data_IF_588240419503
#
_entry.id   IF_588240419503
#
_cell.length_a   1.000
_cell.length_b   1.000
_cell.length_c   1.000
_cell.angle_alpha   90.00
_cell.angle_beta   90.00
_cell.angle_gamma   90.00
#
_symmetry.space_group_name_H-M   'P 1'
#
loop_
_entity.id
_entity.type
_entity.pdbx_description
1 polymer ?
#
# COMPACT_ATOMS: atom_id res chain seq x y z
N UNK A 1 70.67 57.34 0.87
CA UNK A 1 69.35 56.49 -0.06
C UNK A 1 69.15 55.22 0.29
N UNK A 2 68.26 55.09 0.80
CA UNK A 2 67.35 53.79 1.59
C UNK A 2 66.38 53.52 0.61
N UNK A 3 66.39 52.05 -0.09
CA UNK A 3 65.13 51.42 -0.96
C UNK A 3 64.22 50.88 0.38
N UNK A 4 62.53 51.25 0.07
CA UNK A 4 61.82 50.27 0.50
C UNK A 4 61.97 48.58 0.39
N UNK A 5 61.77 47.60 1.22
CA UNK A 5 61.59 46.24 0.61
C UNK A 5 60.00 45.97 0.66
N UNK A 6 59.20 45.51 -0.35
CA UNK A 6 58.02 45.51 -0.10
C UNK A 6 57.56 44.10 -0.09
N UNK A 7 57.24 43.70 1.20
CA UNK A 7 56.55 42.44 1.29
C UNK A 7 55.32 41.97 0.34
N UNK A 8 55.31 41.34 -0.38
CA UNK A 8 54.11 40.94 -1.32
C UNK A 8 53.82 39.81 -0.28
N UNK A 9 52.54 39.53 -0.06
CA UNK A 9 52.17 38.87 0.57
C UNK A 9 51.06 37.82 -0.01
N UNK A 10 51.29 36.60 -0.58
CA UNK A 10 50.68 35.98 -1.09
C UNK A 10 49.16 34.82 -0.54
N UNK A 11 48.33 35.34 -0.74
CA UNK A 11 47.06 34.65 -0.10
C UNK A 11 46.98 33.41 -0.89
N UNK A 12 46.98 32.32 -0.25
CA UNK A 12 46.97 30.72 -0.82
C UNK A 12 45.19 30.70 -0.47
N UNK A 13 44.51 31.03 -1.41
CA UNK A 13 43.16 30.42 -1.44
C UNK A 13 43.18 28.93 -1.36
N UNK A 14 42.84 28.01 -0.32
CA UNK A 14 42.40 26.65 -0.20
C UNK A 14 40.53 26.57 -0.24
N UNK A 15 40.73 25.71 -1.81
CA UNK A 15 39.25 25.55 -1.89
C UNK A 15 39.25 24.53 -1.26
N UNK A 16 37.86 24.63 -0.06
CA UNK A 16 37.55 23.58 0.37
C UNK A 16 36.63 23.35 -0.06
N UNK A 17 36.87 22.01 -0.35
CA UNK A 17 35.74 21.06 -1.68
C UNK A 17 34.36 20.77 -0.69
N UNK A 18 33.50 20.98 -0.47
CA UNK A 18 32.24 21.01 -0.09
C UNK A 18 32.09 18.88 -0.07
N UNK A 19 32.45 18.21 0.49
CA UNK A 19 31.55 16.98 0.53
C UNK A 19 30.16 17.29 0.35
N UNK A 20 29.59 16.89 -0.70
CA UNK A 20 27.75 17.03 -0.97
C UNK A 20 27.24 16.25 0.12
N UNK A 21 26.75 16.64 1.00
CA UNK A 21 25.61 15.12 1.95
C UNK A 21 25.52 14.13 0.73
N UNK A 22 25.24 13.13 0.95
CA UNK A 22 24.58 11.71 0.68
C UNK A 22 23.28 12.62 0.05
N UNK A 23 22.72 12.09 -0.96
CA UNK A 23 21.66 12.34 -1.24
C UNK A 23 20.42 11.86 -0.12
N UNK A 24 19.75 12.49 -0.06
CA UNK A 24 17.79 12.05 1.46
C UNK A 24 18.05 10.76 0.60
N UNK A 25 17.45 9.83 1.00
CA UNK A 25 16.89 8.80 0.37
C UNK A 25 15.58 8.77 0.17
N UNK A 26 14.76 8.78 -0.39
CA UNK A 26 12.97 8.39 -0.93
C UNK A 26 12.61 7.44 -0.10
N UNK A 27 11.68 8.10 1.09
CA UNK A 27 10.93 7.11 1.52
C UNK A 27 9.71 6.27 0.68
N UNK A 28 9.48 4.90 0.52
CA UNK A 28 8.45 4.34 0.07
C UNK A 28 7.67 3.41 0.87
N UNK A 29 6.21 3.59 1.42
CA UNK A 29 5.51 2.92 2.25
C UNK A 29 4.49 2.64 1.61
N UNK A 30 4.07 1.19 1.92
CA UNK A 30 2.93 0.54 1.58
C UNK A 30 2.04 0.58 2.71
N UNK A 31 0.41 0.37 2.45
CA UNK A 31 -0.33 0.11 3.39
C UNK A 31 -0.16 -0.99 3.54
N UNK A 32 -0.28 -1.25 5.27
CA UNK A 32 -0.30 -2.75 5.73
C UNK A 32 -1.23 -3.60 5.58
N UNK A 33 -1.30 -4.70 4.87
CA UNK A 33 -1.99 -5.35 4.25
C UNK A 33 -2.17 -6.54 5.75
N UNK A 34 -0.85 -6.78 5.90
CA UNK A 34 -0.44 -7.67 6.81
C UNK A 34 0.25 -7.21 7.84
N UNK A 35 0.67 -8.04 9.01
CA UNK A 35 1.02 -7.42 10.20
C UNK A 35 2.80 -7.30 9.93
N UNK A 36 3.01 -6.09 10.93
CA UNK A 36 4.19 -5.53 10.90
C UNK A 36 5.68 -6.22 10.19
N UNK A 37 5.96 -7.43 10.94
CA UNK A 37 6.84 -8.44 10.56
C UNK A 37 7.15 -8.54 9.23
N UNK A 38 5.60 -9.12 8.87
CA UNK A 38 5.04 -9.74 7.38
C UNK A 38 5.67 -8.88 6.11
N UNK A 39 5.45 -7.45 6.44
CA UNK A 39 5.71 -6.41 5.72
C UNK A 39 6.87 -5.92 5.47
N UNK A 40 7.54 -5.86 6.60
CA UNK A 40 8.81 -5.46 6.68
C UNK A 40 9.46 -6.37 5.57
N UNK A 41 9.40 -8.03 6.24
CA UNK A 41 10.14 -8.57 5.36
C UNK A 41 9.36 -9.16 3.74
N UNK A 42 8.27 -8.78 3.48
CA UNK A 42 8.02 -8.92 2.11
C UNK A 42 8.60 -7.72 1.20
N UNK A 43 8.79 -6.26 2.08
CA UNK A 43 9.11 -4.91 0.77
C UNK A 43 10.14 -4.69 1.00
N UNK A 44 11.32 -4.87 2.32
CA UNK A 44 12.82 -4.95 2.19
C UNK A 44 13.33 -4.95 1.35
N UNK A 45 13.57 -6.87 0.91
CA UNK A 45 14.07 -6.61 -0.19
C UNK A 45 14.12 -6.25 -1.95
N UNK A 46 12.40 -6.32 -1.82
CA UNK A 46 11.85 -5.49 -3.35
C UNK A 46 12.33 -4.07 -3.28
N UNK A 47 12.34 -3.13 -2.13
CA UNK A 47 12.90 -1.88 -2.34
C UNK A 47 14.36 -1.47 -2.30
N UNK A 48 15.09 -2.84 -1.54
CA UNK A 48 16.65 -2.92 -1.63
C UNK A 48 16.67 -3.10 -3.05
N UNK A 49 16.22 -4.30 -3.80
CA UNK A 49 16.66 -4.15 -5.14
C UNK A 49 16.11 -3.09 -6.05
N UNK A 50 14.95 -2.40 -5.89
CA UNK A 50 14.54 -1.36 -6.85
C UNK A 50 15.34 -0.12 -6.71
N UNK A 51 16.10 -0.19 -5.15
CA UNK A 51 16.97 1.22 -4.99
C UNK A 51 18.44 0.94 -5.55
N UNK A 52 18.54 -0.30 -5.57
CA UNK A 52 20.34 -0.95 -6.56
C UNK A 52 19.94 -0.61 -7.76
N UNK A 53 18.78 -0.87 -8.65
CA UNK A 53 18.94 -1.31 -9.79
C UNK A 53 18.95 0.58 -10.53
N UNK A 54 18.05 1.01 -9.94
CA UNK A 54 17.45 2.57 -10.55
C UNK A 54 18.45 3.47 -10.25
N UNK A 55 19.16 2.90 -9.25
CA UNK A 55 20.42 4.23 -8.58
C UNK A 55 19.70 5.22 -7.72
N UNK A 56 18.08 4.93 -7.05
CA UNK A 56 17.75 6.19 -6.55
C UNK A 56 17.28 5.49 -5.46
N UNK A 57 18.12 6.07 -4.22
CA UNK A 57 18.03 5.60 -2.99
C UNK A 57 17.03 5.52 -2.01
N UNK A 58 16.37 4.23 -1.78
CA UNK A 58 14.58 4.33 -1.49
C UNK A 58 14.74 3.87 -0.11
N UNK A 59 14.23 3.93 0.88
CA UNK A 59 13.83 3.19 2.27
C UNK A 59 12.66 2.96 2.77
N UNK A 60 12.23 1.67 3.06
CA UNK A 60 11.18 1.18 3.78
C UNK A 60 10.62 2.47 4.52
N UNK A 61 9.58 2.83 4.77
CA UNK A 61 8.61 3.13 6.16
C UNK A 61 7.38 2.75 6.55
N UNK A 62 6.81 1.72 7.20
CA UNK A 62 6.16 1.41 7.46
C UNK A 62 5.49 1.90 8.54
N UNK A 63 3.86 1.63 9.19
CA UNK A 63 3.30 2.50 9.90
C UNK A 63 2.97 0.96 10.81
N UNK A 64 1.94 0.70 11.61
CA UNK A 64 1.43 0.02 12.73
C UNK A 64 0.23 -0.41 11.69
N UNK A 65 -0.66 0.17 11.30
CA UNK A 65 -2.29 0.37 10.62
C UNK A 65 -2.24 0.37 9.02
N UNK A 66 -3.37 -0.01 8.47
CA UNK A 66 -3.38 0.47 7.29
C UNK A 66 -3.60 1.69 7.05
N UNK A 67 -3.93 2.34 8.05
CA UNK A 67 -3.96 4.09 7.66
C UNK A 67 -2.77 4.99 7.70
N UNK A 68 -1.90 4.26 8.35
CA UNK A 68 -0.31 5.25 8.39
C UNK A 68 -0.03 5.40 7.30
N UNK A 69 -0.31 4.63 6.12
CA UNK A 69 0.06 5.20 5.53
C UNK A 69 -0.18 6.08 4.20
N UNK A 70 -1.53 6.71 4.71
CA UNK A 70 -2.30 7.82 4.20
C UNK A 70 -1.98 9.27 5.66
N UNK A 71 -1.48 8.82 6.44
CA UNK A 71 -1.02 9.74 7.71
C UNK A 71 0.38 10.41 6.76
N UNK A 72 0.96 9.18 6.67
CA UNK A 72 2.37 9.81 6.08
C UNK A 72 2.53 10.51 4.82
N UNK A 73 1.51 10.46 3.98
CA UNK A 73 1.44 11.10 2.79
C UNK A 73 1.15 12.22 2.79
N UNK A 74 0.24 12.84 3.57
CA UNK A 74 -0.62 13.33 4.34
C UNK A 74 0.53 14.92 4.77
N UNK A 75 1.40 14.05 5.81
CA UNK A 75 2.50 14.28 6.87
C UNK A 75 3.70 15.25 5.36
N UNK A 76 3.27 14.49 4.53
CA UNK A 76 4.56 14.64 3.14
C UNK A 76 6.15 14.36 3.81
N UNK A 77 6.01 12.56 4.75
CA UNK A 77 6.59 11.83 4.77
C UNK A 77 7.49 10.79 3.78
N UNK A 78 6.77 10.49 2.94
CA UNK A 78 7.04 9.65 2.10
C UNK A 78 6.42 10.37 0.90
N UNK A 79 7.36 9.71 -0.15
CA UNK A 79 7.87 10.38 -1.49
C UNK A 79 7.11 9.11 -2.85
N UNK A 80 7.18 7.85 -2.40
CA UNK A 80 6.73 6.57 -3.01
C UNK A 80 5.57 5.93 -2.56
N UNK A 81 4.30 5.67 -2.81
CA UNK A 81 3.46 4.74 -1.79
C UNK A 81 2.97 3.34 -2.48
N UNK A 82 2.46 2.46 -2.15
CA UNK A 82 2.23 1.37 -2.43
C UNK A 82 0.37 1.18 -1.88
N UNK A 83 -0.53 1.95 -2.57
CA UNK A 83 -1.90 2.41 -1.85
C UNK A 83 -3.06 2.46 -2.75
N UNK A 84 -3.95 2.56 -2.33
CA UNK A 84 -5.49 2.91 -3.16
C UNK A 84 -5.98 3.95 -2.08
N UNK A 85 -5.07 5.05 -1.19
CA UNK A 85 -6.07 5.34 -0.59
C UNK A 85 -5.91 7.20 -1.43
N UNK A 86 -5.76 7.28 -2.43
CA UNK A 86 -5.27 8.58 -2.93
C UNK A 86 -6.22 9.14 -4.05
N UNK A 87 -7.37 7.94 -4.26
CA UNK A 87 -8.39 8.11 -5.07
C UNK A 87 -9.72 9.03 -4.54
N UNK A 88 -9.34 9.18 -3.41
CA UNK A 88 -10.84 10.30 -3.28
C UNK A 88 -10.22 11.64 -4.17
N UNK A 89 -11.70 12.56 -4.15
CA UNK A 89 -11.72 13.64 -4.88
C UNK A 89 -10.54 14.87 -4.45
N UNK A 90 -10.49 14.84 -3.00
CA UNK A 90 -8.96 15.80 -1.97
C UNK A 90 -8.29 15.50 -2.20
N UNK A 91 -7.72 14.16 -2.66
CA UNK A 91 -6.42 13.29 -2.49
C UNK A 91 -5.85 13.53 -3.87
N UNK A 92 -6.76 13.18 -4.73
CA UNK A 92 -6.06 13.25 -6.21
C UNK A 92 -6.05 14.71 -6.83
N UNK A 93 -6.53 15.65 -5.65
CA UNK A 93 -5.61 16.79 -6.24
C UNK A 93 -4.16 17.09 -5.95
N UNK A 94 -3.85 16.21 -4.76
CA UNK A 94 -2.48 16.07 -4.33
C UNK A 94 -1.20 15.92 -5.30
N UNK A 95 -1.80 15.44 -6.63
CA UNK A 95 -0.48 15.43 -8.04
C UNK A 95 -0.21 13.85 -7.67
N UNK A 96 -0.49 13.18 -7.07
CA UNK A 96 0.25 11.34 -6.98
C UNK A 96 0.24 10.71 -8.57
N UNK A 97 1.20 10.67 -8.76
CA UNK A 97 1.01 9.72 -10.11
C UNK A 97 0.80 8.23 -9.84
N UNK A 98 0.05 7.49 -10.61
CA UNK A 98 0.52 5.92 -10.96
C UNK A 98 1.63 5.50 -11.79
N UNK A 99 2.04 4.77 -11.64
CA UNK A 99 3.02 4.12 -12.41
C UNK A 99 3.52 3.08 -12.69
N UNK A 100 2.87 2.03 -11.77
CA UNK A 100 2.32 0.48 -11.87
C UNK A 100 1.29 -0.56 -10.46
N UNK A 101 1.34 -1.09 -11.17
CA UNK A 101 0.73 -2.47 -9.31
C UNK A 101 1.37 -3.70 -9.68
N UNK A 102 0.78 -4.85 -8.58
CA UNK A 102 0.96 -5.53 -8.38
C UNK A 102 0.12 -6.31 -10.05
N UNK A 103 1.11 -7.43 -10.59
CA UNK A 103 0.37 -8.11 -11.51
C UNK A 103 -0.71 -9.78 -10.34
N UNK A 104 -2.09 -8.81 -10.80
CA UNK A 104 -2.84 -9.95 -9.61
C UNK A 104 -3.63 -9.76 -10.44
N UNK A 105 -4.94 -10.86 -10.26
CA UNK A 105 -6.30 -9.99 -10.90
C UNK A 105 -6.90 -8.98 -9.96
N UNK A 106 -8.01 -9.49 -10.68
CA UNK A 106 -8.86 -7.68 -9.86
C UNK A 106 -9.19 -8.45 -8.09
N UNK A 107 -9.18 -7.18 -7.73
CA UNK A 107 -10.25 -7.78 -5.88
C UNK A 107 -11.17 -6.92 -6.10
N UNK A 108 -11.77 -8.05 -5.27
CA UNK A 108 -13.30 -7.78 -4.60
C UNK A 108 -13.09 -7.80 -3.24
N UNK A 109 -13.93 -6.39 -2.89
CA UNK A 109 -14.68 -6.39 -1.80
C UNK A 109 -15.59 -7.51 -1.19
N UNK A 110 -15.16 -8.12 -0.03
CA UNK A 110 -15.74 -9.48 0.37
C UNK A 110 -16.21 -9.29 1.63
N UNK A 111 -17.46 -9.62 2.08
CA UNK A 111 -17.87 -9.96 3.88
C UNK A 111 -17.98 -11.59 3.98
N UNK A 112 -17.25 -12.04 4.84
CA UNK A 112 -16.78 -13.01 5.08
C UNK A 112 -17.33 -13.52 6.27
N UNK A 113 -17.60 -14.33 6.72
CA UNK A 113 -17.66 -15.65 7.98
C UNK A 113 -16.56 -16.81 7.96
N UNK A 114 -16.46 -17.34 9.06
CA UNK A 114 -16.13 -18.85 9.08
C UNK A 114 -16.45 -19.61 8.82
N UNK A 115 -16.31 -20.25 8.04
CA UNK A 115 -17.10 -21.80 6.64
C UNK A 115 -18.16 -22.35 7.67
N UNK A 116 -17.60 -22.42 8.96
CA UNK A 116 -19.26 -23.24 9.80
C UNK A 116 -20.04 -22.58 10.23
N UNK A 117 -19.99 -21.17 10.20
CA UNK A 117 -20.37 -20.19 11.08
C UNK A 117 -21.70 -20.69 10.73
N UNK A 118 -23.46 -20.17 11.44
CA UNK A 118 -24.44 -20.21 11.31
C UNK A 118 -24.62 -19.14 10.28
N UNK A 119 -24.43 -18.44 10.48
CA UNK A 119 -24.87 -17.06 9.28
C UNK A 119 -24.64 -17.43 7.60
N UNK A 120 -25.52 -16.94 6.99
CA UNK A 120 -25.63 -18.06 5.60
C UNK A 120 -26.03 -16.22 4.60
N UNK A 121 -26.78 -15.10 5.16
CA UNK A 121 -26.90 -14.39 4.60
C UNK A 121 -26.62 -12.97 5.25
N UNK A 122 -25.71 -11.91 4.80
CA UNK A 122 -25.37 -10.69 5.00
C UNK A 122 -26.77 -9.96 5.64
N UNK A 123 -27.50 -10.43 5.70
CA UNK A 123 -28.63 -9.21 6.63
C UNK A 123 -29.15 -9.95 8.27
N UNK A 124 -28.24 -10.85 8.17
CA UNK A 124 -28.48 -11.68 9.46
C UNK A 124 -26.86 -11.13 9.96
N UNK A 125 -26.16 -10.13 9.84
CA UNK A 125 -25.37 -9.20 10.13
C UNK A 125 -26.07 -8.03 10.74
N UNK A 126 -27.14 -7.80 11.04
CA UNK A 126 -27.65 -6.54 11.50
C UNK A 126 -27.39 -6.29 13.17
N UNK A 127 -27.33 -5.64 13.79
CA UNK A 127 -26.50 -5.20 14.76
C UNK A 127 -25.45 -5.98 15.75
N UNK A 128 -24.77 -7.02 14.41
CA UNK A 128 -23.31 -7.56 14.88
C UNK A 128 -22.46 -6.75 14.78
N UNK A 129 -21.45 -7.18 15.25
CA UNK A 129 -19.72 -6.53 15.38
C UNK A 129 -19.14 -7.00 14.31
N UNK A 130 -18.86 -5.97 13.23
CA UNK A 130 -18.35 -6.80 11.79
C UNK A 130 -16.81 -6.17 12.11
N UNK A 131 -15.84 -7.00 11.52
CA UNK A 131 -14.20 -5.84 11.78
C UNK A 131 -13.88 -5.79 10.18
N UNK A 132 -13.05 -4.45 10.51
CA UNK A 132 -12.19 -3.90 9.19
C UNK A 132 -11.11 -3.76 9.45
N UNK A 133 -9.97 -3.83 8.39
CA UNK A 133 -8.40 -3.56 8.44
C UNK A 133 -8.46 -1.87 8.89
N UNK A 134 -9.39 -1.29 8.43
CA UNK A 134 -9.24 0.74 8.76
C UNK A 134 -9.78 1.02 8.15
N UNK A 135 -10.19 2.36 8.39
CA UNK A 135 -10.97 3.29 8.10
C UNK A 135 -10.73 3.85 6.71
N UNK A 136 -9.44 3.78 6.42
CA UNK A 136 -9.26 4.61 5.17
C UNK A 136 -9.08 3.37 4.09
N UNK A 137 -9.42 1.98 4.37
CA UNK A 137 -8.89 0.61 3.33
C UNK A 137 -10.39 0.52 2.40
N UNK A 138 -10.20 1.19 1.27
CA UNK A 138 -11.53 1.37 0.30
C UNK A 138 -11.99 0.13 0.09
N UNK A 139 -11.24 -0.83 -0.40
CA UNK A 139 -12.12 -1.81 -1.12
C UNK A 139 -12.55 -3.12 -0.23
N UNK A 140 -11.76 -3.09 1.24
CA UNK A 140 -11.79 -3.69 2.27
C UNK A 140 -13.28 -3.34 3.34
N UNK A 141 -13.05 -1.87 3.80
CA UNK A 141 -13.90 -1.20 4.60
C UNK A 141 -15.12 -0.03 3.62
N UNK A 142 -14.91 0.47 3.17
CA UNK A 142 -15.43 1.38 2.39
C UNK A 142 -16.50 0.61 1.49
N UNK A 143 -16.17 0.39 0.53
CA UNK A 143 -17.17 -1.02 -0.29
C UNK A 143 -17.69 -1.82 0.29
N UNK A 144 -17.44 -2.23 1.35
CA UNK A 144 -17.68 -3.47 2.06
C UNK A 144 -18.92 -2.65 2.71
N UNK A 145 -18.60 -1.52 3.60
CA UNK A 145 -19.67 -0.83 4.85
C UNK A 145 -20.55 -0.41 3.84
N UNK A 146 -20.24 0.55 2.73
CA UNK A 146 -21.43 1.18 1.96
C UNK A 146 -22.82 0.31 1.29
N UNK A 147 -22.08 -1.14 1.10
CA UNK A 147 -23.00 -2.03 0.61
C UNK A 147 -24.24 -2.49 2.13
N UNK A 148 -23.49 -2.71 3.47
CA UNK A 148 -24.04 -2.49 4.03
C UNK A 148 -25.21 -1.46 4.10
N UNK A 149 -25.04 -0.56 4.36
CA UNK A 149 -25.87 0.41 4.48
C UNK A 149 -26.85 0.98 3.56
N UNK A 150 -26.53 0.48 2.03
CA UNK A 150 -27.69 0.59 1.18
C UNK A 150 -28.28 -0.15 1.11
N UNK A 151 -28.09 -1.41 2.06
CA UNK A 151 -29.03 -2.59 2.11
C UNK A 151 -29.86 -2.47 3.50
N UNK A 152 -29.53 -1.43 4.54
CA UNK A 152 -30.34 -1.15 5.72
C UNK A 152 -29.79 -1.83 6.58
N UNK A 153 -28.29 -2.41 6.73
CA UNK A 153 -28.00 -3.59 7.89
C UNK A 153 -27.24 -2.70 8.91
N UNK A 154 -27.21 -2.07 10.01
CA UNK A 154 -26.65 -1.39 10.86
C UNK A 154 -25.67 -2.85 11.93
N UNK A 155 -24.52 -2.46 11.17
CA UNK A 155 -23.44 -3.54 11.93
C UNK A 155 -22.34 -2.17 12.65
N UNK A 156 -22.42 -2.67 13.41
CA UNK A 156 -20.96 -2.45 14.40
C UNK A 156 -19.41 -2.54 14.33
N UNK A 157 -19.28 -1.39 13.40
CA UNK A 157 -18.01 -1.81 12.80
C UNK A 157 -16.66 -0.88 13.68
N UNK A 158 -15.50 -2.47 13.77
CA UNK A 158 -14.51 -2.44 15.06
C UNK A 158 -13.24 -2.30 13.98
N UNK A 159 -12.47 -1.47 13.85
CA UNK A 159 -11.46 -1.67 13.49
C UNK A 159 -10.06 -1.73 14.00
N UNK A 160 -9.59 -3.25 13.10
CA UNK A 160 -8.33 -4.53 13.87
C UNK A 160 -7.17 -3.35 13.51
N UNK A 161 -6.60 -2.56 12.66
CA UNK A 161 -5.40 -2.13 12.04
C UNK A 161 -4.98 -2.91 11.34
N UNK A 162 -4.97 -3.78 10.71
CA UNK A 162 -4.78 -4.40 9.17
C UNK A 162 -5.28 -6.05 9.27
N UNK A 163 -5.37 -6.49 8.46
CA UNK A 163 -6.32 -7.91 7.75
C UNK A 163 -6.30 -8.99 8.63
N UNK A 164 -4.94 -9.52 8.96
CA UNK A 164 -4.52 -10.10 9.63
C UNK A 164 -5.00 -9.78 10.99
N UNK A 165 -5.14 -9.07 11.71
CA UNK A 165 -5.79 -9.11 12.86
C UNK A 165 -7.26 -8.72 12.94
N UNK A 166 -7.81 -8.53 12.03
CA UNK A 166 -8.90 -8.52 11.45
C UNK A 166 -9.84 -10.13 11.48
N UNK A 167 -9.12 -10.66 10.84
CA UNK A 167 -9.05 -12.62 11.07
C UNK A 167 -9.00 -12.75 12.13
N UNK A 168 -7.78 -12.44 13.06
CA UNK A 168 -7.68 -13.14 14.22
C UNK A 168 -8.79 -12.65 15.00
N UNK A 169 -9.34 -11.66 14.86
CA UNK A 169 -10.75 -11.37 15.44
C UNK A 169 -11.84 -12.32 14.93
N UNK A 170 -11.76 -12.38 13.99
CA UNK A 170 -13.42 -13.42 13.04
C UNK A 170 -13.05 -14.89 13.90
N UNK A 171 -11.57 -15.77 13.60
CA UNK A 171 -11.63 -17.04 14.28
C UNK A 171 -11.44 -17.10 15.62
N UNK A 172 -11.32 -15.48 16.66
CA UNK A 172 -11.62 -15.58 17.90
C UNK A 172 -13.18 -15.49 18.48
N UNK A 173 -13.89 -14.97 17.87
CA UNK A 173 -15.24 -15.27 17.41
C UNK A 173 -15.57 -13.62 18.92
N UNK A 174 -14.75 -13.00 18.51
CA UNK A 174 -14.54 -11.35 18.63
C UNK A 174 -15.33 -10.68 18.48
N UNK A 175 -15.71 -11.39 17.19
CA UNK A 175 -16.49 -10.63 15.98
C UNK A 175 -17.21 -11.71 14.85
N UNK A 176 -18.26 -11.00 14.20
CA UNK A 176 -19.82 -12.38 13.60
C UNK A 176 -18.51 -12.37 12.10
N UNK A 177 -18.53 -11.49 11.42
CA UNK A 177 -17.48 -11.20 10.10
C UNK A 177 -16.62 -10.26 9.92
N UNK A 178 -16.08 -10.09 9.18
CA UNK A 178 -14.92 -9.46 8.44
C UNK A 178 -14.87 -8.68 6.96
N UNK A 179 -14.94 -7.87 6.66
CA UNK A 179 -14.70 -7.09 5.75
C UNK A 179 -13.71 -7.16 4.99
N UNK A 180 -13.49 -7.61 4.22
CA UNK A 180 -12.08 -7.65 3.34
C UNK A 180 -11.70 -7.44 2.04
N UNK A 181 -10.57 -7.95 1.45
CA UNK A 181 -10.18 -7.75 0.04
C UNK A 181 -9.91 -9.50 -0.48
N UNK A 182 -10.37 -9.41 -1.33
CA UNK A 182 -11.20 -11.23 -2.00
C UNK A 182 -9.42 -11.91 -1.72
N UNK A 183 -7.92 -11.01 -2.64
CA UNK A 183 -7.17 -11.47 -2.09
C UNK A 183 -6.44 -11.86 -0.82
N UNK A 184 -6.64 -11.36 0.14
CA UNK A 184 -6.16 -11.26 1.41
C UNK A 184 -7.17 -12.39 1.96
N UNK A 185 -8.76 -13.06 2.09
CA UNK A 185 -9.04 -13.88 2.51
C UNK A 185 -8.34 -14.92 1.81
N UNK A 186 -8.03 -14.85 0.46
CA UNK A 186 -7.39 -16.36 0.27
C UNK A 186 -6.20 -16.65 0.67
N UNK A 187 -5.30 -15.33 0.34
CA UNK A 187 -3.85 -16.00 1.20
C UNK A 187 -4.09 -16.00 2.62
N UNK A 188 -4.75 -15.77 3.54
CA UNK A 188 -5.09 -16.37 5.06
C UNK A 188 -5.60 -17.58 5.22
N UNK A 189 -6.67 -17.84 4.09
CA UNK A 189 -6.80 -19.30 3.91
C UNK A 189 -5.87 -20.16 3.29
N UNK A 190 -4.97 -19.91 2.41
CA UNK A 190 -3.90 -20.43 2.20
C UNK A 190 -2.66 -20.74 3.65
N UNK A 191 -2.16 -19.58 4.20
CA UNK A 191 -1.34 -19.88 5.34
C UNK A 191 -1.94 -20.20 6.57
N UNK A 192 -3.16 -20.08 7.51
CA UNK A 192 -3.56 -20.68 8.08
C UNK A 192 -4.78 -21.78 7.97
N UNK A 193 -4.83 -22.43 6.71
CA UNK A 193 -5.42 -23.01 6.82
C UNK A 193 -7.28 -23.28 7.08
N UNK A 194 -7.69 -21.97 6.98
CA UNK A 194 -8.92 -21.44 8.03
C UNK A 194 -9.80 -21.52 6.22
N UNK A 195 -11.12 -21.59 6.56
CA UNK A 195 -12.02 -21.90 5.70
C UNK A 195 -13.09 -20.65 5.47
N UNK A 196 -13.64 -19.53 4.59
CA UNK A 196 -14.27 -18.44 4.77
C UNK A 196 -15.57 -19.40 3.92
N UNK A 197 -16.64 -18.74 4.15
CA UNK A 197 -18.04 -18.32 3.62
C UNK A 197 -17.92 -17.10 3.25
N UNK A 198 -18.53 -16.96 1.97
CA UNK A 198 -18.14 -15.43 1.20
C UNK A 198 -20.17 -15.32 1.06
N UNK A 199 -20.39 -14.39 2.09
CA UNK A 199 -21.98 -13.70 2.40
C UNK A 199 -22.09 -12.68 1.24
N UNK A 200 -20.93 -11.49 0.58
CA UNK A 200 -21.09 -11.04 -0.35
C UNK A 200 -19.62 -10.56 -1.05
N UNK A 201 -20.13 -9.95 -2.08
CA UNK A 201 -18.93 -9.74 -3.21
C UNK A 201 -19.29 -8.95 -3.86
N UNK A 202 -18.03 -7.67 -3.95
CA UNK A 202 -18.55 -6.42 -4.75
C UNK A 202 -17.86 -6.43 -6.11
N UNK A 203 -18.67 -5.58 -7.02
CA UNK A 203 -17.70 -5.30 -8.63
C UNK A 203 -16.23 -5.45 -8.08
N UNK A 204 -15.29 -5.66 -9.09
CA UNK A 204 -13.68 -5.56 -9.62
C UNK A 204 -13.38 -4.22 -9.23
N UNK A 205 -12.08 -4.63 -8.83
CA UNK A 205 -10.90 -2.91 -8.46
C UNK A 205 -9.64 -3.47 -8.74
N UNK A 206 -8.59 -2.93 -9.50
CA UNK A 206 -7.38 -3.32 -9.77
C UNK A 206 -6.97 -3.26 -8.14
N UNK A 207 -5.65 -3.72 -8.67
CA UNK A 207 -4.98 -3.68 -7.06
C UNK A 207 -4.83 -2.91 -6.90
N UNK A 208 -3.52 -2.47 -5.27
CA UNK A 208 -2.87 -1.04 -4.88
C UNK A 208 -2.02 -0.83 -6.19
N UNK A 209 -2.02 0.71 -6.00
CA UNK A 209 -1.25 1.20 -7.24
C UNK A 209 0.40 1.32 -6.62
N UNK A 210 1.10 1.30 -7.25
CA UNK A 210 2.72 2.34 -6.64
C UNK A 210 2.06 3.32 -7.69
N UNK A 211 2.65 4.63 -6.39
CA UNK A 211 2.62 6.03 -6.56
C UNK A 211 3.40 6.63 -6.21
N UNK A 212 4.17 7.34 -7.30
CA UNK A 212 5.23 8.62 -7.10
C UNK A 212 4.36 10.19 -6.80
N UNK A 213 4.80 11.20 -5.65
CA UNK A 213 5.06 12.50 -5.19
C UNK A 213 5.29 13.04 -6.32
N UNK A 214 4.30 14.00 -6.66
CA UNK A 214 4.84 15.09 -7.72
C UNK A 214 6.13 15.65 -7.35
N UNK A 215 7.00 15.64 -6.49
CA UNK A 215 8.05 16.42 -5.13
C UNK A 215 9.26 15.39 -6.19
N UNK A 216 9.03 14.25 -6.48
CA UNK A 216 9.88 13.53 -6.96
C UNK A 216 10.31 13.76 -8.45
N UNK A 217 11.68 14.02 -9.30
CA UNK A 217 11.58 14.69 -10.14
C UNK A 217 11.50 13.06 -11.15
N UNK A 218 10.74 13.64 -12.13
CA UNK A 218 9.90 12.34 -13.33
C UNK A 218 11.24 11.77 -13.68
N UNK A 219 12.16 11.74 -13.88
CA UNK A 219 13.70 11.29 -14.47
C UNK A 219 13.72 9.72 -13.16
N UNK A 220 13.37 10.22 -12.19
CA UNK A 220 13.83 9.40 -10.76
C UNK A 220 12.99 8.53 -10.60
N UNK A 221 11.28 8.79 -10.78
CA UNK A 221 10.28 8.26 -11.03
C UNK A 221 10.28 7.19 -12.03
N UNK A 222 10.55 7.33 -13.21
CA UNK A 222 11.03 6.60 -14.68
C UNK A 222 11.80 5.18 -14.49
N UNK A 223 12.71 5.92 -13.36
CA UNK A 223 14.22 4.82 -13.11
C UNK A 223 13.98 4.07 -12.26
N UNK A 224 12.58 4.07 -11.00
CA UNK A 224 12.22 3.78 -10.25
C UNK A 224 11.15 2.78 -10.33
N UNK A 225 10.09 3.37 -11.45
CA UNK A 225 9.34 2.60 -12.51
C UNK A 225 9.84 1.51 -12.99
N UNK A 226 10.98 1.51 -13.80
CA UNK A 226 11.17 0.46 -14.90
C UNK A 226 11.97 -0.54 -13.70
N UNK A 227 12.68 -0.16 -12.69
CA UNK A 227 13.62 -1.58 -11.90
C UNK A 227 11.75 -2.25 -11.08
N UNK A 228 11.11 -1.74 -10.77
CA UNK A 228 9.48 -2.40 -10.29
C UNK A 228 9.45 -3.70 -11.49
N UNK A 229 9.28 -3.11 -12.82
CA UNK A 229 8.23 -3.16 -13.77
C UNK A 229 9.36 -4.64 -14.68
N UNK A 230 10.64 -4.44 -14.35
CA UNK A 230 11.14 -5.36 -15.16
C UNK A 230 12.01 -6.30 -14.46
N UNK A 231 11.32 -6.40 -13.26
CA UNK A 231 12.62 -7.23 -12.12
C UNK A 231 12.27 -8.52 -11.84
N UNK A 232 11.33 -8.82 -12.73
CA UNK A 232 10.58 -10.44 -12.78
C UNK A 232 11.40 -10.59 -14.15
N UNK A 233 12.54 -10.05 -14.68
CA UNK A 233 13.14 -10.68 -15.94
C UNK A 233 14.67 -9.96 -15.27
N UNK A 234 14.67 -9.87 -14.05
CA UNK A 234 16.39 -10.44 -13.85
C UNK A 234 16.50 -11.95 -12.94
N UNK A 235 17.26 -12.67 -12.54
CA UNK A 235 17.57 -13.78 -11.69
C UNK A 235 17.01 -13.43 -10.26
N UNK A 236 17.95 -12.37 -9.52
CA UNK A 236 18.09 -11.87 -8.81
C UNK A 236 16.49 -11.82 -8.35
N UNK A 237 16.11 -10.07 -8.65
CA UNK A 237 14.16 -10.13 -9.01
C UNK A 237 13.59 -10.89 -8.75
N UNK A 238 13.94 -12.04 -9.66
CA UNK A 238 12.82 -13.48 -9.84
C UNK A 238 12.84 -14.20 -8.37
N UNK A 239 14.01 -14.35 -7.71
CA UNK A 239 14.12 -15.04 -6.78
C UNK A 239 13.62 -14.49 -5.58
N UNK A 240 13.71 -13.01 -5.54
CA UNK A 240 13.11 -11.97 -4.33
C UNK A 240 11.66 -11.83 -4.44
N UNK A 241 11.43 -11.88 -5.68
CA UNK A 241 9.73 -11.92 -6.23
C UNK A 241 9.11 -12.92 -5.52
N UNK A 242 9.90 -14.55 -5.70
CA UNK A 242 9.69 -15.53 -5.50
C UNK A 242 9.38 -15.80 -3.93
N UNK A 243 10.65 -15.62 -3.01
CA UNK A 243 10.70 -15.36 -1.65
C UNK A 243 9.54 -15.09 -1.23
N UNK A 244 9.28 -13.41 -1.69
CA UNK A 244 8.35 -12.61 -0.97
C UNK A 244 6.72 -12.61 -1.45
N UNK A 245 6.51 -13.51 -2.41
CA UNK A 245 5.51 -14.52 -2.25
C UNK A 245 4.80 -15.36 -1.32
N UNK A 246 6.10 -16.35 -1.24
CA UNK A 246 5.51 -17.68 -0.46
C UNK A 246 5.50 -17.01 0.67
N UNK A 247 6.44 -15.62 1.03
CA UNK A 247 6.02 -15.30 2.69
C UNK A 247 4.08 -14.89 2.95
N UNK A 248 3.34 -14.44 1.73
CA UNK A 248 2.21 -13.86 1.91
C UNK A 248 1.41 -15.34 1.26
N UNK A 249 1.84 -16.37 0.72
CA UNK A 249 1.32 -17.69 0.29
C UNK A 249 0.32 -16.64 -0.96
N UNK A 250 0.99 -16.16 -1.70
CA UNK A 250 0.50 -15.62 -2.75
C UNK A 250 -0.38 -16.36 -4.10
N UNK A 251 -1.47 -16.52 -4.68
CA UNK A 251 -2.09 -17.33 -5.31
C UNK A 251 -1.35 -17.66 -6.57
N UNK A 252 -0.56 -16.72 -7.20
CA UNK A 252 -0.33 -16.64 -8.53
C UNK A 252 1.47 -15.78 -8.00
N UNK A 253 2.48 -16.05 -9.32
CA UNK A 253 3.85 -15.34 -9.63
C UNK A 253 3.61 -13.79 -9.38
N UNK A 254 4.27 -13.23 -8.41
CA UNK A 254 4.35 -12.23 -7.85
C UNK A 254 5.57 -11.25 -9.11
N UNK A 255 4.72 -10.68 -9.69
CA UNK A 255 5.01 -9.05 -10.40
C UNK A 255 4.74 -8.07 -10.46
N UNK A 256 5.50 -6.83 -11.44
CA UNK A 256 4.71 -5.91 -11.25
C UNK A 256 4.76 -5.67 -12.83
N UNK A 257 3.37 -5.10 -12.85
CA UNK A 257 2.87 -4.10 -14.57
C UNK A 257 2.49 -2.80 -14.38
N UNK A 258 2.52 -2.18 -15.78
CA UNK A 258 2.66 -0.94 -16.18
C UNK A 258 1.25 -0.71 -15.40
N UNK A 259 1.25 0.57 -14.71
CA UNK A 259 -0.51 1.05 -14.66
C UNK A 259 -0.50 3.11 -14.55
N UNK A 260 -1.36 3.02 -14.74
CA UNK A 260 -1.98 4.84 -15.21
C UNK A 260 -3.33 4.85 -14.12
N UNK A 261 -3.63 6.51 -14.19
CA UNK A 261 -4.61 6.92 -13.29
C UNK A 261 -5.89 6.65 -14.15
N UNK A 262 -5.79 6.21 -15.38
CA UNK A 262 -6.98 5.22 -15.89
C UNK A 262 -7.50 4.67 -15.29
N UNK A 263 -6.71 3.25 -15.01
CA UNK A 263 -6.55 2.04 -14.69
C UNK A 263 -7.07 2.14 -13.28
N UNK A 264 -7.35 3.31 -12.33
CA UNK A 264 -8.06 3.25 -11.54
C UNK A 264 -9.71 4.24 -11.01
N UNK A 265 -9.94 4.39 -12.55
CA UNK A 265 -11.57 5.07 -12.88
C UNK A 265 -12.50 4.54 -11.95
N UNK A 266 -12.55 3.15 -11.80
CA UNK A 266 -13.73 2.55 -10.66
C UNK A 266 -13.49 3.04 -9.26
N UNK A 267 -12.22 3.58 -8.91
CA UNK A 267 -11.93 3.55 -7.10
C UNK A 267 -12.46 5.77 -7.43
N UNK A 268 -12.13 6.28 -8.36
CA UNK A 268 -13.06 7.53 -8.51
C UNK A 268 -14.62 7.26 -8.49
N UNK A 269 -14.43 7.00 -9.34
CA UNK A 269 -17.00 6.30 -9.70
C UNK A 269 -16.88 6.12 -7.94
N UNK A 270 -15.86 4.91 -7.64
CA UNK A 270 -16.69 4.58 -5.99
C UNK A 270 -17.32 5.91 -5.00
N UNK A 271 -16.11 6.79 -5.02
CA UNK A 271 -15.83 7.87 -4.31
C UNK A 271 -17.15 8.79 -4.86
N UNK A 272 -17.15 9.05 -5.99
CA UNK A 272 -18.61 10.27 -6.53
C UNK A 272 -19.74 9.55 -6.11
N UNK A 273 -19.56 8.23 -5.86
CA UNK A 273 -21.00 7.87 -5.57
C UNK A 273 -21.43 7.27 -3.90
N UNK A 274 -19.74 7.83 -3.42
CA UNK A 274 -20.15 7.58 -1.81
C UNK A 274 -21.01 7.78 -0.90
N UNK A 275 -21.67 7.18 -0.04
CA UNK A 275 -22.83 7.89 1.34
C UNK A 275 -21.92 8.91 1.88
N UNK A 276 -22.67 10.04 2.18
CA UNK A 276 -22.07 11.02 2.54
C UNK A 276 -21.18 10.73 4.10
N UNK A 277 -21.88 10.17 4.85
CA UNK A 277 -21.30 9.24 5.93
C UNK A 277 -20.05 8.23 5.79
N UNK A 278 -19.71 8.47 5.20
CA UNK A 278 -18.58 7.39 4.27
C UNK A 278 -16.85 8.53 3.50
N UNK A 279 -17.77 9.78 3.15
CA UNK A 279 -16.91 10.77 2.72
C UNK A 279 -15.45 10.81 3.53
#
# INVERSE_FOLDING_TARGET
MKLPLSLVAGAVFVAQSAIAAPPACYNFSPVNQFNVQVSASFWNPIISYVSARSKVCMKLKLGRTSADTTSFVLAREVDFAFTNHLFSPERDKMGWTVFGRRNSPPVHGQIVVPADSPIRDIRELAGAAVSFPGPEALVAYKVNYAQLLRADIPVNAVFAGNHDAAFTQLFAGMVKAVGANSQLVANWSGREGSAFRVLWTSAPFNDLALMASPRVPAEQVRAVANAFLTMHNDPDGKRILAESAALIHAPVPLSFVAATQADYASYRAFYADLPASLR
#
